data_IF_011435078014
#
_entry.id   IF_011435078014
#
_cell.length_a   1.000
_cell.length_b   1.000
_cell.length_c   1.000
_cell.angle_alpha   90.00
_cell.angle_beta   90.00
_cell.angle_gamma   90.00
#
_symmetry.space_group_name_H-M   'P 1'
#
loop_
_entity.id
_entity.type
_entity.pdbx_description
1 polymer ?
#
# COMPACT_ATOMS: atom_id res chain seq x y z
N UNK A 1 44.77 23.31 -47.51
CA UNK A 1 44.75 22.28 -46.25
C UNK A 1 44.26 21.62 -47.39
N UNK A 2 45.01 20.70 -46.37
CA UNK A 2 45.10 19.37 -46.63
C UNK A 2 43.69 18.97 -46.50
N UNK A 3 43.39 17.66 -47.64
CA UNK A 3 41.99 16.91 -47.71
C UNK A 3 42.11 16.12 -46.28
N UNK A 4 42.95 15.59 -45.80
CA UNK A 4 43.01 15.26 -44.55
C UNK A 4 42.84 15.49 -43.27
N UNK A 5 43.23 17.05 -43.50
CA UNK A 5 42.36 18.21 -42.48
C UNK A 5 41.70 18.34 -42.45
N UNK A 6 40.82 18.64 -43.23
CA UNK A 6 39.30 19.17 -43.69
C UNK A 6 38.54 18.06 -43.91
N UNK A 7 38.47 16.83 -43.62
CA UNK A 7 38.45 15.19 -43.29
C UNK A 7 38.22 15.18 -41.42
N UNK A 8 39.30 15.72 -41.37
CA UNK A 8 39.26 15.28 -39.49
C UNK A 8 38.17 16.70 -38.97
N UNK A 9 38.64 17.48 -39.40
CA UNK A 9 37.94 19.21 -39.02
C UNK A 9 35.99 18.86 -38.74
N UNK A 10 36.11 18.19 -39.88
CA UNK A 10 34.64 18.37 -40.30
C UNK A 10 34.13 16.54 -40.10
N UNK A 11 34.66 15.75 -39.53
CA UNK A 11 34.25 14.35 -38.51
C UNK A 11 34.44 15.32 -37.65
N UNK A 12 35.38 16.13 -35.97
CA UNK A 12 35.66 16.72 -35.45
C UNK A 12 33.73 17.32 -35.43
N UNK A 13 33.67 18.15 -35.77
CA UNK A 13 32.71 19.07 -36.14
C UNK A 13 31.15 18.51 -35.60
N UNK A 14 30.90 17.20 -36.92
CA UNK A 14 30.05 16.15 -36.67
C UNK A 14 29.88 15.67 -35.52
N UNK A 15 31.10 15.25 -35.27
CA UNK A 15 31.28 14.45 -33.85
C UNK A 15 30.47 15.20 -32.88
N UNK A 16 30.86 16.55 -32.28
CA UNK A 16 30.81 17.13 -31.41
C UNK A 16 28.92 17.82 -31.19
N UNK A 17 28.82 17.94 -32.91
CA UNK A 17 27.42 18.31 -32.93
C UNK A 17 26.38 17.70 -32.46
N UNK A 18 26.91 16.12 -33.45
CA UNK A 18 25.57 15.01 -33.11
C UNK A 18 26.07 14.68 -31.65
N UNK A 19 27.11 14.43 -31.13
CA UNK A 19 27.36 14.38 -29.95
C UNK A 19 26.84 14.83 -28.98
N UNK A 20 26.82 16.37 -28.66
CA UNK A 20 25.98 16.83 -28.31
C UNK A 20 24.59 17.45 -28.09
N UNK A 21 23.77 17.55 -29.54
CA UNK A 21 22.80 17.17 -29.75
C UNK A 21 22.07 15.91 -28.86
N UNK A 22 23.07 15.01 -29.51
CA UNK A 22 22.20 13.56 -28.62
C UNK A 22 22.66 13.47 -27.03
N UNK A 23 23.14 14.47 -26.51
CA UNK A 23 23.51 14.70 -24.81
C UNK A 23 22.64 15.46 -24.29
N UNK A 24 21.48 16.09 -25.42
CA UNK A 24 20.50 17.23 -25.30
C UNK A 24 18.99 16.17 -25.18
N UNK A 25 19.07 15.17 -25.63
CA UNK A 25 17.93 14.91 -26.17
C UNK A 25 17.85 13.67 -24.51
N UNK A 26 16.50 12.99 -24.18
CA UNK A 26 16.30 12.34 -23.01
C UNK A 26 16.42 10.73 -23.56
N UNK A 27 16.96 9.94 -22.86
CA UNK A 27 17.22 8.75 -23.23
C UNK A 27 16.05 8.15 -22.32
N UNK A 28 15.90 6.60 -23.08
CA UNK A 28 14.88 5.88 -22.95
C UNK A 28 14.75 5.21 -21.70
N UNK A 29 15.64 5.68 -20.46
CA UNK A 29 15.66 4.99 -19.65
C UNK A 29 15.07 5.61 -18.31
N UNK A 30 15.02 5.88 -17.20
CA UNK A 30 15.01 6.31 -15.79
C UNK A 30 15.76 5.79 -14.77
N UNK A 31 15.76 6.84 -14.05
CA UNK A 31 16.67 7.01 -12.80
C UNK A 31 15.72 6.57 -11.23
N UNK A 32 16.03 5.66 -10.80
CA UNK A 32 15.57 5.15 -9.63
C UNK A 32 16.12 5.67 -8.90
N UNK A 33 15.83 5.83 -7.49
CA UNK A 33 16.80 6.44 -6.02
C UNK A 33 15.83 6.31 -4.96
N UNK A 34 16.94 5.99 -3.78
CA UNK A 34 15.94 6.21 -2.50
C UNK A 34 14.85 7.42 -2.38
N UNK A 35 13.61 6.93 -1.91
CA UNK A 35 12.90 7.58 -1.88
C UNK A 35 12.48 8.35 -0.46
N UNK A 36 11.97 8.82 0.17
CA UNK A 36 11.26 9.59 1.39
C UNK A 36 10.78 8.37 1.66
N UNK A 37 10.86 8.20 3.66
CA UNK A 37 10.79 7.19 4.40
C UNK A 37 9.52 8.19 4.96
N UNK A 38 8.17 6.73 5.45
CA UNK A 38 6.95 7.62 6.02
C UNK A 38 7.02 7.00 6.73
N UNK A 39 6.75 7.44 8.31
CA UNK A 39 6.38 7.07 9.42
C UNK A 39 4.83 6.78 10.27
N UNK A 40 4.27 5.24 10.36
CA UNK A 40 3.42 5.25 9.84
C UNK A 40 2.53 5.30 11.60
N UNK A 41 3.20 5.57 12.51
CA UNK A 41 3.10 6.32 13.83
C UNK A 41 2.73 7.56 13.93
N UNK A 42 3.08 8.44 13.02
CA UNK A 42 3.32 9.44 13.20
C UNK A 42 2.80 10.45 12.00
N UNK A 43 3.33 11.65 11.65
CA UNK A 43 2.32 12.70 10.75
C UNK A 43 2.99 12.38 9.68
N UNK A 44 2.27 13.00 8.27
CA UNK A 44 2.65 12.77 6.94
C UNK A 44 2.77 14.37 6.59
N UNK A 45 3.78 14.33 5.44
CA UNK A 45 3.93 16.38 4.96
C UNK A 45 3.43 17.38 5.11
N UNK A 46 2.13 16.88 5.15
CA UNK A 46 0.85 17.87 5.48
C UNK A 46 0.37 17.94 6.84
N UNK A 47 1.25 17.24 7.76
CA UNK A 47 0.67 17.46 9.46
C UNK A 47 0.00 16.64 10.19
N UNK A 48 -0.53 15.94 9.58
CA UNK A 48 -1.85 14.90 10.00
C UNK A 48 -1.00 13.82 9.81
N UNK A 49 -1.98 12.87 11.08
CA UNK A 49 -1.56 11.57 11.02
C UNK A 49 -1.59 10.30 10.15
N UNK A 50 -0.66 9.83 9.77
CA UNK A 50 -0.69 8.63 8.61
C UNK A 50 -1.49 7.94 8.98
N UNK A 51 -1.84 7.58 10.07
CA UNK A 51 -2.86 6.45 10.87
C UNK A 51 -3.83 7.51 11.34
N UNK A 52 -5.23 6.97 11.29
CA UNK A 52 -6.09 7.79 11.94
C UNK A 52 -6.89 6.57 12.43
N UNK A 53 -7.18 6.62 14.05
CA UNK A 53 -8.34 5.70 14.68
C UNK A 53 -9.41 5.98 14.79
N UNK A 54 -10.45 5.42 14.46
CA UNK A 54 -11.46 6.63 15.11
C UNK A 54 -12.81 5.58 15.85
N UNK A 55 -13.21 5.89 16.84
CA UNK A 55 -14.07 5.01 17.76
C UNK A 55 -13.17 4.27 18.96
N UNK A 56 -11.91 4.22 19.21
CA UNK A 56 -11.15 3.32 20.11
C UNK A 56 -10.55 4.59 20.22
N UNK A 57 -9.98 3.95 21.50
CA UNK A 57 -8.94 4.74 22.22
C UNK A 57 -7.74 4.43 21.30
N UNK A 58 -6.30 4.49 20.93
CA UNK A 58 -5.14 4.58 20.84
C UNK A 58 -3.71 4.58 21.65
N UNK A 59 -2.79 3.59 21.22
CA UNK A 59 -1.96 3.42 22.06
C UNK A 59 -1.15 4.75 22.26
N UNK A 60 -0.02 5.00 23.35
CA UNK A 60 1.09 5.97 23.28
C UNK A 60 2.13 5.48 22.56
N UNK A 61 2.24 5.80 21.04
CA UNK A 61 3.46 5.23 20.64
C UNK A 61 5.21 5.73 20.54
N UNK A 62 5.63 5.19 20.55
CA UNK A 62 7.07 5.84 21.54
C UNK A 62 8.62 5.71 20.79
N UNK A 63 8.45 4.51 19.78
CA UNK A 63 9.21 4.69 18.75
C UNK A 63 8.79 4.31 17.27
N UNK A 64 9.78 4.06 16.18
CA UNK A 64 9.45 4.52 14.77
C UNK A 64 9.01 3.46 13.99
N UNK A 65 7.86 3.21 13.49
CA UNK A 65 7.79 2.24 12.40
C UNK A 65 7.23 2.77 10.71
N UNK A 66 8.65 2.74 10.16
CA UNK A 66 8.85 3.26 9.12
C UNK A 66 8.61 2.43 7.30
N UNK A 67 7.73 3.02 6.87
CA UNK A 67 8.03 2.52 5.21
C UNK A 67 8.61 3.07 4.51
N UNK A 68 9.90 2.64 3.34
CA UNK A 68 10.75 2.81 2.61
C UNK A 68 9.98 2.98 1.29
N UNK A 69 10.13 4.24 0.75
CA UNK A 69 9.72 4.04 -0.97
C UNK A 69 10.74 3.82 -2.01
N UNK A 70 10.21 4.75 -3.45
CA UNK A 70 11.50 4.58 -4.62
C UNK A 70 10.71 5.67 -5.18
N UNK A 71 12.15 6.77 -5.34
CA UNK A 71 11.91 8.02 -6.16
C UNK A 71 12.15 7.86 -7.88
N UNK A 72 11.43 7.80 -8.73
CA UNK A 72 11.25 7.98 -10.39
C UNK A 72 11.77 9.23 -10.67
N UNK A 73 12.97 9.32 -11.44
CA UNK A 73 13.60 10.49 -12.35
C UNK A 73 13.04 10.39 -13.95
N UNK A 74 12.40 10.79 -14.65
CA UNK A 74 12.12 10.30 -15.62
C UNK A 74 12.57 11.76 -16.47
N UNK A 75 13.15 11.18 -17.49
CA UNK A 75 13.40 12.08 -18.90
C UNK A 75 15.09 12.64 -18.53
N UNK A 76 15.82 11.44 -18.35
CA UNK A 76 16.94 11.63 -17.71
C UNK A 76 17.39 11.79 -19.43
N UNK A 77 19.35 13.15 -19.50
CA UNK A 77 19.73 13.30 -20.30
C UNK A 77 21.09 11.70 -20.53
N UNK A 78 22.03 11.82 -21.11
CA UNK A 78 22.71 10.27 -21.50
C UNK A 78 23.85 10.68 -20.56
N UNK A 79 24.36 11.85 -20.23
CA UNK A 79 25.36 11.85 -18.66
C UNK A 79 24.52 11.89 -17.79
N UNK A 80 23.61 12.14 -17.10
CA UNK A 80 22.70 11.62 -15.99
C UNK A 80 22.62 10.12 -15.99
N UNK A 81 22.22 9.39 -17.00
CA UNK A 81 22.41 7.80 -17.26
C UNK A 81 23.44 7.42 -17.32
N UNK A 82 24.34 7.86 -18.00
CA UNK A 82 25.95 7.48 -17.50
C UNK A 82 26.41 7.10 -16.14
N UNK A 83 26.34 8.47 -15.38
CA UNK A 83 26.80 8.71 -14.08
C UNK A 83 26.29 8.01 -13.25
N UNK A 84 24.72 7.59 -13.36
CA UNK A 84 23.79 6.83 -12.65
C UNK A 84 24.68 5.32 -12.79
N UNK A 85 25.17 5.14 -13.80
CA UNK A 85 25.56 3.59 -13.95
C UNK A 85 26.82 3.23 -13.47
N UNK A 86 27.39 4.35 -12.19
CA UNK A 86 28.40 4.37 -11.69
C UNK A 86 28.20 4.34 -10.33
N UNK A 87 27.32 5.19 -9.79
CA UNK A 87 26.33 5.98 -8.53
C UNK A 87 25.39 4.38 -7.90
N UNK A 88 26.00 4.14 -6.20
CA UNK A 88 25.86 2.84 -5.83
C UNK A 88 24.06 3.12 -5.32
N UNK A 89 24.12 4.69 -5.43
CA UNK A 89 22.45 4.96 -4.77
C UNK A 89 21.56 5.17 -6.17
N UNK A 90 21.52 4.67 -7.20
CA UNK A 90 20.68 4.93 -8.74
C UNK A 90 20.86 4.10 -9.65
N UNK A 91 19.48 3.58 -9.58
CA UNK A 91 19.30 2.24 -10.43
C UNK A 91 18.89 2.87 -12.06
N UNK A 92 19.63 2.69 -12.98
CA UNK A 92 19.22 3.09 -14.36
C UNK A 92 18.63 2.10 -14.87
N UNK A 93 17.31 2.04 -15.31
CA UNK A 93 16.11 0.68 -15.90
C UNK A 93 15.72 1.60 -17.06
N UNK A 94 15.33 0.66 -18.36
CA UNK A 94 14.59 0.81 -19.10
C UNK A 94 13.20 1.88 -18.91
N UNK A 95 12.85 2.75 -19.55
CA UNK A 95 11.97 3.48 -19.09
C UNK A 95 10.11 2.54 -19.66
N UNK A 96 10.57 1.75 -20.20
CA UNK A 96 9.62 0.77 -20.55
C UNK A 96 9.31 -0.11 -19.09
N UNK A 97 10.20 -0.21 -18.57
CA UNK A 97 9.51 -1.35 -17.47
C UNK A 97 8.80 -0.65 -16.23
N UNK A 98 9.22 1.13 -16.38
CA UNK A 98 8.05 1.75 -15.13
C UNK A 98 6.96 2.26 -16.24
N UNK A 99 6.95 2.69 -17.19
CA UNK A 99 6.10 3.76 -18.26
C UNK A 99 6.02 2.76 -19.25
N UNK A 100 5.34 1.31 -19.35
CA UNK A 100 4.61 0.37 -20.78
C UNK A 100 4.48 1.56 -21.55
N UNK A 101 4.76 1.06 -22.82
CA UNK A 101 4.90 1.77 -24.44
C UNK A 101 3.24 1.72 -24.80
N UNK A 102 2.79 0.79 -23.95
CA UNK A 102 1.00 1.10 -24.45
C UNK A 102 0.27 1.70 -23.60
N UNK A 103 1.03 2.48 -22.47
CA UNK A 103 -0.34 3.28 -21.56
C UNK A 103 0.63 4.49 -21.74
N UNK A 104 -0.33 5.28 -21.16
CA UNK A 104 -0.03 7.22 -21.16
C UNK A 104 0.59 6.34 -19.26
N UNK A 105 1.61 7.81 -19.12
CA UNK A 105 1.73 8.04 -17.94
C UNK A 105 0.69 8.27 -16.85
N UNK A 106 -0.50 9.15 -17.39
CA UNK A 106 -1.35 9.13 -16.21
C UNK A 106 -2.44 8.07 -16.01
N UNK A 107 -2.16 6.48 -16.84
CA UNK A 107 -3.24 5.35 -16.57
C UNK A 107 -1.91 4.45 -15.40
N UNK A 108 -0.44 4.56 -15.69
CA UNK A 108 -0.20 4.15 -14.52
C UNK A 108 0.21 4.74 -13.50
N UNK A 109 -0.10 6.42 -13.30
CA UNK A 109 -0.29 6.90 -12.39
C UNK A 109 -1.88 5.97 -11.31
N UNK A 110 -2.86 6.31 -12.35
CA UNK A 110 -4.26 5.78 -11.59
C UNK A 110 -3.85 4.18 -11.70
N UNK A 111 -3.15 3.35 -11.95
CA UNK A 111 -3.21 2.05 -11.45
C UNK A 111 -2.31 2.00 -10.17
N UNK A 112 -1.03 2.93 -9.96
CA UNK A 112 -0.13 2.84 -8.50
C UNK A 112 -1.01 3.12 -7.43
N UNK A 113 -1.89 4.42 -7.68
CA UNK A 113 -3.12 4.67 -6.89
C UNK A 113 -3.77 3.95 -6.27
N UNK A 114 -4.33 3.09 -7.24
CA UNK A 114 -5.22 1.94 -6.95
C UNK A 114 -4.80 0.64 -6.02
N UNK A 115 -3.50 0.29 -6.46
CA UNK A 115 -3.45 -0.71 -6.05
C UNK A 115 -2.50 -0.46 -4.59
N UNK A 116 -1.92 0.98 -4.36
CA UNK A 116 -2.16 1.68 -2.81
C UNK A 116 -3.20 1.75 -2.47
N UNK A 117 -4.66 2.08 -2.53
CA UNK A 117 -6.19 1.48 -2.20
C UNK A 117 -5.90 0.17 -1.80
N UNK A 118 -5.82 -0.74 -2.57
CA UNK A 118 -5.96 -1.95 -2.71
C UNK A 118 -4.99 -2.40 -1.20
N UNK A 119 -3.52 -1.93 -0.96
CA UNK A 119 -2.83 -2.10 -0.39
C UNK A 119 -3.49 -2.18 1.06
N UNK A 120 -4.07 -0.47 1.33
CA UNK A 120 -4.55 0.20 2.53
C UNK A 120 -5.74 -1.16 2.89
N UNK A 121 -6.21 -1.34 2.20
CA UNK A 121 -7.48 -2.73 2.58
C UNK A 121 -6.85 -3.71 2.98
N UNK A 122 -6.01 -4.20 2.49
CA UNK A 122 -5.55 -5.54 2.56
C UNK A 122 -4.48 -5.54 4.37
N UNK A 123 -4.16 -4.17 3.97
CA UNK A 123 -2.93 -3.61 5.68
C UNK A 123 -4.50 -4.11 6.88
N UNK A 124 -5.40 -3.29 6.71
CA UNK A 124 -6.55 -2.79 7.38
C UNK A 124 -7.07 -4.04 7.58
N UNK A 125 -7.36 -5.31 6.97
CA UNK A 125 -7.93 -6.29 6.41
C UNK A 125 -7.02 -7.59 7.40
N UNK A 126 -5.73 -7.32 7.37
CA UNK A 126 -4.87 -8.18 7.77
C UNK A 126 -4.42 -7.89 9.32
N UNK A 127 -4.69 -6.67 9.93
CA UNK A 127 -4.55 -6.31 11.20
C UNK A 127 -5.95 -6.35 12.32
N UNK A 128 -7.22 -6.52 11.36
CA UNK A 128 -8.35 -6.99 11.85
C UNK A 128 -8.52 -8.72 12.10
N UNK A 129 -7.64 -9.48 11.42
CA UNK A 129 -8.10 -10.33 11.37
C UNK A 129 -6.83 -11.06 12.49
N UNK A 130 -5.57 -10.48 12.56
CA UNK A 130 -4.62 -10.82 13.27
C UNK A 130 -5.36 -10.27 14.87
N UNK A 131 -6.08 -9.55 15.11
CA UNK A 131 -7.05 -8.83 16.19
C UNK A 131 -8.46 -9.97 16.31
N UNK A 132 -8.55 -11.06 15.85
CA UNK A 132 -9.44 -11.94 15.91
C UNK A 132 -11.16 -11.14 15.49
N UNK A 133 -10.81 -10.17 14.90
CA UNK A 133 -12.44 -9.43 14.73
C UNK A 133 -13.00 -10.69 13.65
N UNK A 134 -14.61 -10.56 14.02
CA UNK A 134 -15.41 -11.93 13.20
C UNK A 134 -15.44 -11.14 11.61
N UNK A 135 -15.40 -11.94 10.41
CA UNK A 135 -16.16 -12.07 8.98
C UNK A 135 -17.35 -11.50 9.24
N UNK A 136 -17.87 -10.17 8.32
CA UNK A 136 -19.64 -9.68 8.57
C UNK A 136 -19.60 -9.31 7.46
N UNK A 137 -21.07 -9.27 6.89
CA UNK A 137 -21.28 -8.40 5.51
C UNK A 137 -21.16 -6.64 5.39
N UNK A 138 -20.15 -6.38 4.68
CA UNK A 138 -19.72 -4.97 5.25
C UNK A 138 -20.09 -4.14 3.92
N UNK A 139 -20.46 -3.00 3.68
CA UNK A 139 -20.49 -2.12 2.98
C UNK A 139 -19.23 -2.01 2.74
N UNK A 140 -18.83 -2.12 1.60
CA UNK A 140 -17.81 -1.09 0.69
C UNK A 140 -18.34 0.48 0.17
N UNK A 141 -19.20 0.07 -0.94
CA UNK A 141 -19.43 1.56 -1.52
C UNK A 141 -21.26 1.96 -1.20
N UNK A 142 -21.46 2.45 -2.03
CA UNK A 142 -22.61 3.00 -2.39
C UNK A 142 -22.50 2.91 -3.81
N UNK A 143 -23.59 2.61 -4.53
CA UNK A 143 -23.89 3.13 -6.09
C UNK A 143 -24.62 4.70 -6.35
N UNK A 144 -23.63 5.51 -7.26
CA UNK A 144 -24.28 6.69 -7.55
C UNK A 144 -25.88 7.18 -7.21
N UNK A 145 -27.23 5.81 -7.44
CA UNK A 145 -28.59 5.97 -6.97
C UNK A 145 -28.59 5.34 -6.32
N UNK A 146 -27.94 5.32 -5.42
CA UNK A 146 -28.70 3.77 -4.44
C UNK A 146 -29.69 4.54 -3.20
N UNK A 147 -30.55 3.54 -3.47
CA UNK A 147 -31.46 3.47 -2.32
C UNK A 147 -31.40 4.25 -0.46
N UNK A 148 -29.73 3.34 -0.58
CA UNK A 148 -29.38 3.57 0.71
C UNK A 148 -28.78 4.97 0.77
N UNK A 149 -28.92 5.92 0.00
CA UNK A 149 -27.98 7.14 0.44
C UNK A 149 -28.68 7.82 1.75
N UNK A 150 -27.44 8.25 2.32
CA UNK A 150 -27.71 8.85 3.67
C UNK A 150 -28.14 7.65 5.12
N UNK A 151 -28.43 6.83 4.66
CA UNK A 151 -29.03 5.67 5.61
C UNK A 151 -27.50 4.76 5.81
N UNK A 152 -27.21 4.20 4.56
CA UNK A 152 -25.89 3.80 5.34
C UNK A 152 -24.16 4.21 4.56
N UNK A 153 -23.54 3.66 4.70
CA UNK A 153 -22.20 4.19 5.02
C UNK A 153 -21.18 3.34 4.52
N UNK A 154 -20.03 3.07 3.81
CA UNK A 154 -18.79 2.10 4.02
C UNK A 154 -18.62 2.18 5.48
N UNK A 155 -18.26 0.93 5.63
CA UNK A 155 -17.41 0.40 6.88
C UNK A 155 -19.18 -0.06 7.89
N UNK A 156 -20.32 0.00 7.20
CA UNK A 156 -21.59 -0.39 7.98
C UNK A 156 -21.85 -2.25 7.91
N UNK A 157 -21.33 -3.13 8.95
CA UNK A 157 -21.58 -4.15 9.05
C UNK A 157 -23.24 -4.71 9.03
N UNK A 158 -23.92 -5.43 8.22
CA UNK A 158 -24.96 -5.76 7.74
C UNK A 158 -25.51 -6.56 8.81
N UNK A 159 -25.93 -6.65 9.72
CA UNK A 159 -26.34 -7.77 10.60
C UNK A 159 -27.76 -8.93 10.15
N UNK A 160 -28.60 -7.58 10.19
CA UNK A 160 -30.37 -8.42 9.26
C UNK A 160 -30.91 -7.61 8.91
N UNK A 161 -31.44 -8.26 7.23
CA UNK A 161 -32.84 -7.43 6.66
C UNK A 161 -33.81 -7.99 7.04
N UNK A 162 -35.02 -7.15 7.48
CA UNK A 162 -36.40 -7.51 7.80
C UNK A 162 -36.72 -8.41 8.76
N UNK A 163 -35.61 -8.47 9.73
CA UNK A 163 -34.98 -9.71 10.88
C UNK A 163 -34.59 -10.76 10.40
N UNK A 164 -34.43 -10.98 9.17
CA UNK A 164 -33.60 -11.84 8.90
C UNK A 164 -32.03 -11.97 8.31
N UNK A 165 -31.38 -12.74 9.77
CA UNK A 165 -30.13 -12.56 9.78
C UNK A 165 -28.99 -12.62 8.28
N UNK A 166 -28.27 -11.99 8.34
CA UNK A 166 -27.13 -11.94 6.91
C UNK A 166 -25.88 -12.55 7.40
N UNK A 167 -25.64 -13.52 7.85
CA UNK A 167 -24.18 -13.95 8.22
C UNK A 167 -23.73 -13.91 7.31
N UNK A 168 -23.56 -13.71 6.23
CA UNK A 168 -22.77 -14.05 4.94
C UNK A 168 -23.37 -13.30 3.64
N UNK A 169 -22.81 -12.98 2.31
CA UNK A 169 -23.40 -12.61 1.32
C UNK A 169 -24.96 -13.58 0.35
N UNK A 170 -24.46 -14.27 0.41
CA UNK A 170 -25.00 -15.38 0.03
C UNK A 170 -26.54 -15.47 0.57
N UNK A 171 -26.34 -15.51 2.02
CA UNK A 171 -27.59 -14.71 2.67
C UNK A 171 -28.44 -13.12 2.64
N UNK A 172 -27.02 -12.26 2.18
CA UNK A 172 -27.84 -11.11 1.85
C UNK A 172 -28.84 -11.56 0.36
N UNK A 173 -27.92 -11.71 -0.44
CA UNK A 173 -28.44 -12.11 -1.78
C UNK A 173 -30.09 -12.67 -1.90
N UNK A 174 -29.93 -13.94 -1.11
CA UNK A 174 -31.33 -14.65 -0.70
C UNK A 174 -32.50 -13.89 0.11
N UNK A 175 -32.21 -12.81 1.00
CA UNK A 175 -32.78 -12.23 1.35
C UNK A 175 -33.92 -11.11 0.73
N UNK A 176 -32.70 -10.72 -0.50
CA UNK A 176 -32.90 -9.70 -1.00
C UNK A 176 -33.95 -10.05 -2.31
N UNK A 177 -33.79 -10.97 -2.89
CA UNK A 177 -34.28 -11.51 -3.95
C UNK A 177 -35.52 -11.89 -3.10
N UNK A 178 -35.76 -12.19 -1.89
CA UNK A 178 -37.31 -12.78 -1.81
C UNK A 178 -38.07 -11.48 -1.46
N UNK A 179 -37.99 -10.16 -1.65
CA UNK A 179 -38.17 -8.85 -0.98
C UNK A 179 -38.77 -7.96 -2.88
N UNK A 180 -40.10 -7.79 -2.77
CA UNK A 180 -40.16 -7.39 -3.67
C UNK A 180 -39.55 -5.38 -4.29
N UNK A 181 -39.07 -5.08 -4.79
CA UNK A 181 -38.73 -3.97 -5.60
C UNK A 181 -39.76 -3.12 -5.03
N UNK A 182 -39.43 -1.59 -4.03
CA UNK A 182 -39.92 -0.62 -3.89
C UNK A 182 -40.71 -0.94 -2.53
N UNK A 183 -40.39 -1.96 -2.02
CA UNK A 183 -40.39 -2.23 -0.57
C UNK A 183 -39.94 -1.47 0.55
N UNK A 184 -40.22 -0.93 1.51
CA UNK A 184 -39.73 -0.82 2.56
C UNK A 184 -38.89 -1.67 3.81
N UNK A 185 -37.73 -1.91 3.80
CA UNK A 185 -37.02 -2.99 4.63
C UNK A 185 -36.46 -2.05 6.49
N UNK A 186 -36.47 -2.90 7.02
CA UNK A 186 -35.81 -2.47 8.25
C UNK A 186 -34.33 -3.20 8.24
N UNK A 187 -33.09 -2.60 8.24
CA UNK A 187 -31.90 -2.85 7.82
C UNK A 187 -31.22 -2.77 9.42
N UNK A 188 -30.89 -3.71 10.53
CA UNK A 188 -30.00 -3.72 11.25
C UNK A 188 -28.61 -3.72 10.98
N UNK A 189 -28.24 -2.77 11.34
CA UNK A 189 -26.35 -2.97 10.70
C UNK A 189 -25.64 -1.95 12.38
N UNK A 190 -24.28 -2.36 12.17
CA UNK A 190 -23.53 -2.06 13.40
C UNK A 190 -22.28 -0.87 12.59
N UNK A 191 -21.19 0.06 13.06
CA UNK A 191 -20.89 1.27 13.22
C UNK A 191 -20.12 0.86 14.22
N UNK A 192 -18.72 1.09 14.56
CA UNK A 192 -18.17 1.19 15.48
C UNK A 192 -18.87 0.70 16.63
N UNK A 193 -19.11 -0.58 16.70
CA UNK A 193 -20.02 -0.95 18.07
C UNK A 193 -20.76 -0.56 18.36
N UNK A 194 -22.21 0.11 17.50
CA UNK A 194 -23.37 0.47 17.66
C UNK A 194 -24.08 0.06 16.56
N UNK A 195 -24.71 -0.85 17.40
CA UNK A 195 -25.95 -1.50 16.56
C UNK A 195 -26.99 -0.14 16.09
N UNK A 196 -27.34 0.06 15.12
CA UNK A 196 -28.82 0.75 14.57
C UNK A 196 -29.54 0.19 13.68
N UNK A 197 -31.12 0.28 13.49
CA UNK A 197 -31.74 0.03 12.68
C UNK A 197 -32.30 1.23 11.84
N UNK A 198 -32.03 1.17 10.01
CA UNK A 198 -32.08 2.14 9.28
C UNK A 198 -33.66 1.50 8.25
N UNK A 199 -34.54 2.31 8.30
CA UNK A 199 -35.39 2.26 7.27
C UNK A 199 -34.85 2.70 5.77
N UNK A 200 -35.16 1.47 5.01
CA UNK A 200 -34.42 2.02 3.40
C UNK A 200 -35.53 1.04 2.57
N UNK A 201 -36.06 2.06 1.65
CA UNK A 201 -36.84 1.69 0.43
C UNK A 201 -36.04 0.84 -0.74
N UNK A 202 -36.06 -0.25 -1.11
CA UNK A 202 -35.48 -1.44 -1.80
C UNK A 202 -35.73 -0.56 -3.19
N UNK A 203 -34.08 -1.13 -3.65
CA UNK A 203 -34.89 -0.81 -5.65
C UNK A 203 -34.58 -1.45 -6.06
N UNK A 204 -35.14 -1.66 -7.45
CA UNK A 204 -35.76 -3.06 -8.62
C UNK A 204 -33.91 -3.75 -8.94
N UNK A 205 -33.99 -4.98 -8.55
CA UNK A 205 -32.84 -5.26 -9.03
C UNK A 205 -32.80 -5.53 -10.68
N UNK A 206 -31.91 -5.31 -11.48
CA UNK A 206 -31.46 -5.40 -13.31
C UNK A 206 -30.93 -6.66 -13.31
N UNK A 207 -30.21 -7.82 -12.52
CA UNK A 207 -29.83 -8.48 -13.39
C UNK A 207 -30.33 -10.16 -12.17
N UNK A 208 -31.21 -9.87 -11.11
CA UNK A 208 -31.89 -11.15 -11.15
C UNK A 208 -33.27 -10.70 -10.66
N UNK A 209 -34.40 -11.65 -9.72
CA UNK A 209 -35.73 -11.21 -9.52
C UNK A 209 -34.82 -10.65 -7.66
N UNK A 210 -36.33 -9.87 -7.26
CA UNK A 210 -36.38 -9.01 -5.97
C UNK A 210 -35.71 -8.17 -6.03
N UNK A 211 -35.25 -7.16 -5.06
CA UNK A 211 -34.62 -5.80 -4.84
C UNK A 211 -33.47 -5.77 -4.58
N UNK A 212 -32.64 -4.41 -4.20
CA UNK A 212 -30.85 -4.10 -4.09
C UNK A 212 -31.45 -2.91 -3.12
N UNK A 213 -30.21 -3.00 -2.05
CA UNK A 213 -30.09 -1.89 -1.23
C UNK A 213 -29.59 -0.66 -2.07
N UNK A 214 -28.54 -1.30 -3.13
CA UNK A 214 -27.90 0.02 -3.87
C UNK A 214 -26.40 -0.36 -3.14
N UNK A 215 -25.77 -0.85 -2.57
CA UNK A 215 -24.94 -1.09 -2.35
C UNK A 215 -23.60 -1.92 -2.58
N UNK A 216 -22.24 -2.04 -2.24
CA UNK A 216 -21.46 -2.76 -3.17
C UNK A 216 -20.82 -3.60 -1.56
N UNK A 217 -21.24 -4.44 -1.38
CA UNK A 217 -20.80 -5.54 -0.15
C UNK A 217 -19.77 -6.45 -0.46
N UNK A 218 -19.29 -6.86 0.83
CA UNK A 218 -17.89 -7.91 0.55
C UNK A 218 -17.95 -8.88 2.31
N UNK A 219 -17.75 -9.66 1.94
CA UNK A 219 -17.16 -10.38 3.44
C UNK A 219 -16.18 -9.90 3.69
N UNK A 220 -15.54 -8.82 5.24
CA UNK A 220 -14.92 -8.32 5.15
C UNK A 220 -14.73 -8.92 7.00
N UNK A 221 -13.77 -8.49 7.71
CA UNK A 221 -13.44 -8.17 9.48
C UNK A 221 -13.76 -7.21 9.49
N UNK A 222 -15.03 -7.00 10.67
CA UNK A 222 -15.58 -5.77 11.24
C UNK A 222 -15.00 -5.31 12.51
N UNK A 223 -14.49 -4.84 12.38
CA UNK A 223 -13.67 -3.88 13.91
C UNK A 223 -14.92 -2.82 14.40
N UNK A 224 -14.63 -3.24 15.99
CA UNK A 224 -15.83 -1.82 16.53
C UNK A 224 -15.03 -0.33 16.72
N UNK A 225 -14.24 -0.14 15.45
CA UNK A 225 -13.24 1.28 15.22
C UNK A 225 -13.29 0.95 13.45
N UNK A 226 -13.11 2.66 12.97
CA UNK A 226 -12.91 2.93 11.59
C UNK A 226 -11.06 2.74 11.82
N UNK A 227 -10.50 2.68 10.32
CA UNK A 227 -8.71 3.03 10.63
C UNK A 227 -9.26 3.60 9.02
N UNK A 228 -8.51 4.90 8.83
CA UNK A 228 -8.00 6.25 7.76
C UNK A 228 -6.82 6.40 7.49
N UNK A 229 -5.96 5.67 6.32
CA UNK A 229 -5.06 5.87 6.27
C UNK A 229 -4.68 6.80 5.30
N UNK A 230 -3.45 7.96 5.34
CA UNK A 230 -3.49 9.02 4.66
C UNK A 230 -2.23 9.39 4.64
N UNK A 231 -1.30 8.72 3.36
CA UNK A 231 -0.11 8.97 2.87
C UNK A 231 -0.16 9.51 1.32
N UNK A 232 0.09 10.68 1.49
CA UNK A 232 0.15 11.78 0.45
C UNK A 232 1.72 11.24 -0.33
N UNK A 233 1.22 10.92 -1.86
CA UNK A 233 2.40 10.81 -2.89
C UNK A 233 3.24 9.03 -3.11
N UNK A 234 2.44 8.49 -2.31
CA UNK A 234 3.53 7.00 -1.88
C UNK A 234 2.04 6.46 -3.04
N UNK A 235 2.68 5.78 -3.91
CA UNK A 235 1.93 4.69 -5.19
C UNK A 235 2.16 3.16 -4.67
N UNK A 236 1.65 2.66 -5.56
CA UNK A 236 2.12 1.07 -5.63
C UNK A 236 1.71 0.03 -4.04
N UNK A 237 1.91 -1.33 -3.66
CA UNK A 237 1.23 -2.43 -3.30
C UNK A 237 2.57 -2.26 -1.71
N UNK A 238 3.37 -1.73 -1.78
CA UNK A 238 4.36 -2.37 -1.31
C UNK A 238 4.83 -1.59 0.52
N UNK A 239 3.52 -0.88 0.67
CA UNK A 239 3.19 -0.18 2.17
C UNK A 239 2.43 -1.16 2.79
N UNK A 240 1.92 -2.13 2.24
CA UNK A 240 0.99 -2.89 3.19
C UNK A 240 1.27 -3.63 4.47
N UNK A 241 2.45 -4.19 4.62
CA UNK A 241 3.20 -5.17 5.59
C UNK A 241 3.34 -3.76 6.71
N UNK A 242 3.60 -2.85 6.70
CA UNK A 242 4.15 -1.61 7.40
C UNK A 242 3.03 -1.04 8.03
N UNK A 243 2.22 -0.52 6.83
CA UNK A 243 0.75 -0.23 7.24
C UNK A 243 -0.11 -1.03 8.38
N UNK A 244 -0.17 -2.27 8.42
CA UNK A 244 -0.73 -3.85 9.11
C UNK A 244 -0.22 -2.92 10.42
N UNK A 245 1.06 -3.57 10.27
CA UNK A 245 1.64 -3.09 11.99
C UNK A 245 1.37 -1.58 12.43
N UNK A 246 1.43 -0.93 11.91
CA UNK A 246 1.27 0.41 12.23
C UNK A 246 -0.34 0.43 12.89
N UNK A 247 -1.43 -0.34 12.08
CA UNK A 247 -2.66 -0.40 13.23
C UNK A 247 -2.50 -1.48 14.31
N UNK A 248 -1.63 -2.13 14.13
CA UNK A 248 -1.76 -3.29 14.95
C UNK A 248 -0.82 -2.32 16.57
N UNK A 249 -0.02 -1.91 15.86
CA UNK A 249 0.78 -0.72 16.99
C UNK A 249 -0.12 0.09 17.97
N UNK A 250 -1.01 0.56 17.16
CA UNK A 250 -2.19 1.54 17.40
C UNK A 250 -3.35 1.38 17.90
N UNK A 251 -3.60 0.11 17.69
CA UNK A 251 -4.75 -0.44 18.61
C UNK A 251 -4.78 -2.26 19.33
N UNK A 252 -3.49 -2.74 19.25
CA UNK A 252 -3.61 -3.82 19.45
C UNK A 252 -2.68 -3.74 21.72
N UNK A 253 -2.55 -5.08 21.92
CA UNK A 253 -2.27 -4.50 23.55
C UNK A 253 -0.42 -5.00 23.69
N UNK A 254 0.05 -5.10 22.34
CA UNK A 254 1.48 -4.89 22.37
C UNK A 254 2.35 -3.76 21.36
N UNK A 255 3.09 -3.05 22.13
CA UNK A 255 4.37 -1.74 21.68
C UNK A 255 5.09 -3.25 20.78
N UNK A 256 4.60 -2.58 19.22
CA UNK A 256 5.66 -3.62 18.67
C UNK A 256 7.32 -3.07 18.12
N UNK A 257 7.08 -1.86 18.73
CA UNK A 257 8.57 -1.18 18.24
C UNK A 257 9.24 -1.24 19.81
N UNK A 258 8.95 -1.46 21.07
CA UNK A 258 10.11 -1.22 22.12
C UNK A 258 10.51 0.04 22.20
N UNK A 259 10.04 1.22 21.71
CA UNK A 259 10.95 1.94 21.35
C UNK A 259 11.73 2.40 20.56
N UNK A 260 12.62 1.46 19.58
CA UNK A 260 13.33 1.50 18.76
C UNK A 260 12.81 1.69 17.35
N UNK A 261 13.56 2.43 16.70
CA UNK A 261 13.29 2.08 14.83
C UNK A 261 13.76 1.14 13.98
N UNK A 262 11.96 0.72 13.68
CA UNK A 262 11.85 -0.59 12.96
C UNK A 262 11.59 0.35 11.39
N UNK A 263 12.64 -0.22 10.40
CA UNK A 263 12.24 0.17 8.99
C UNK A 263 11.56 -1.28 8.35
N UNK A 264 11.02 -1.12 6.74
CA UNK A 264 10.53 -2.61 6.27
C UNK A 264 10.10 -2.35 5.08
N UNK A 265 9.44 -3.02 4.38
CA UNK A 265 8.86 -3.24 2.97
C UNK A 265 8.21 -4.49 3.07
N UNK A 266 6.99 -4.58 2.13
CA UNK A 266 6.53 -5.88 1.71
C UNK A 266 4.90 -5.45 1.42
N UNK A 267 4.40 -5.94 0.53
CA UNK A 267 2.84 -6.21 0.18
C UNK A 267 1.97 -7.19 1.53
N UNK A 268 1.02 -7.41 1.37
CA UNK A 268 0.29 -7.91 2.47
C UNK A 268 -0.74 -8.01 1.67
N UNK A 269 -1.51 -9.40 1.47
CA UNK A 269 -3.08 -9.85 1.64
C UNK A 269 -4.03 -10.27 2.72
N UNK A 270 -4.87 -10.27 2.67
CA UNK A 270 -6.24 -10.13 3.71
C UNK A 270 -6.08 -11.43 4.74
N UNK A 271 -5.04 -12.36 4.50
CA UNK A 271 -4.55 -13.81 5.09
C UNK A 271 -3.19 -13.45 5.40
N UNK A 272 -2.70 -12.01 5.60
CA UNK A 272 -1.70 -12.10 6.18
C UNK A 272 -0.15 -12.67 5.56
N UNK A 273 -0.35 -13.02 4.46
CA UNK A 273 1.00 -13.54 3.31
C UNK A 273 1.54 -12.11 3.01
N UNK A 274 2.98 -12.17 3.13
CA UNK A 274 3.84 -10.80 2.86
C UNK A 274 4.50 -11.59 1.54
N UNK A 275 4.52 -10.61 0.51
CA UNK A 275 4.41 -10.39 -1.10
C UNK A 275 5.70 -9.85 -1.17
N UNK A 276 6.60 -9.91 -2.57
CA UNK A 276 7.37 -9.07 -3.15
C UNK A 276 7.36 -7.74 -3.66
N UNK A 277 8.20 -7.00 -3.46
CA UNK A 277 8.58 -5.43 -3.65
C UNK A 277 9.67 -5.48 -4.48
N UNK A 278 9.32 -4.18 -5.57
CA UNK A 278 10.15 -3.90 -6.36
C UNK A 278 11.44 -3.01 -6.08
N UNK A 279 12.62 -2.73 -6.18
CA UNK A 279 13.51 -1.78 -5.56
C UNK A 279 14.17 -1.98 -4.34
N UNK A 280 14.03 -3.30 -3.61
CA UNK A 280 14.37 -3.04 -1.65
C UNK A 280 15.28 -2.83 -1.93
N UNK A 281 16.65 -2.59 -3.18
CA UNK A 281 18.16 -2.16 -2.40
C UNK A 281 18.16 -0.77 -2.31
N UNK A 282 17.35 -0.08 -3.11
CA UNK A 282 16.73 1.36 -2.88
C UNK A 282 16.39 1.64 -1.73
N UNK A 283 15.33 0.75 -1.32
CA UNK A 283 14.46 1.01 0.09
C UNK A 283 15.45 1.02 1.04
N UNK A 284 16.50 -0.23 1.12
CA UNK A 284 17.48 -0.12 2.34
C UNK A 284 18.56 1.05 1.94
N UNK A 285 18.86 1.01 1.36
CA UNK A 285 19.38 2.53 0.98
C UNK A 285 18.74 3.97 2.22
N UNK A 286 17.32 3.90 1.42
CA UNK A 286 16.82 5.29 2.21
C UNK A 286 16.47 4.73 4.00
N UNK A 287 16.63 3.45 4.35
CA UNK A 287 16.39 2.90 5.48
C UNK A 287 17.78 3.51 6.22
N UNK A 288 19.10 3.18 5.88
CA UNK A 288 20.53 3.31 5.81
C UNK A 288 20.62 4.71 6.70
N UNK A 289 20.28 5.01 5.79
CA UNK A 289 20.14 7.14 6.05
C UNK A 289 19.95 7.75 6.91
N UNK A 290 18.92 7.01 7.69
CA UNK A 290 18.22 7.23 8.62
C UNK A 290 18.61 6.31 10.13
N UNK A 291 20.04 5.74 10.07
CA UNK A 291 20.61 4.97 10.99
C UNK A 291 19.66 3.76 11.08
N UNK A 292 19.23 3.14 10.41
CA UNK A 292 18.01 1.68 10.64
C UNK A 292 19.19 0.97 10.71
N UNK A 293 18.78 0.37 12.04
CA UNK A 293 19.71 -0.76 12.88
C UNK A 293 19.23 -2.72 12.19
N UNK A 294 17.62 -2.22 11.77
CA UNK A 294 16.93 -2.99 11.64
C UNK A 294 16.15 -3.08 10.37
N UNK A 295 15.86 -3.75 9.58
CA UNK A 295 15.12 -3.79 8.22
C UNK A 295 14.07 -5.09 7.98
N UNK A 296 12.80 -4.57 7.56
CA UNK A 296 11.92 -6.10 7.60
C UNK A 296 11.97 -6.24 6.06
N UNK A 297 12.42 -7.60 5.57
CA UNK A 297 12.47 -7.66 4.29
C UNK A 297 11.61 -8.77 3.78
N UNK A 298 10.63 -8.95 2.48
CA UNK A 298 9.84 -10.06 2.30
C UNK A 298 10.42 -10.84 1.86
N UNK A 299 10.13 -12.48 2.51
CA UNK A 299 11.34 -13.45 2.04
C UNK A 299 11.54 -13.94 0.61
N UNK A 300 10.77 -13.16 -0.43
CA UNK A 300 11.05 -13.29 -1.53
C UNK A 300 11.88 -12.58 -2.14
N UNK A 301 12.38 -11.56 -1.79
CA UNK A 301 13.31 -10.49 -1.55
C UNK A 301 14.48 -11.09 -0.73
N UNK A 302 14.78 -11.74 -0.29
CA UNK A 302 16.03 -11.83 0.57
C UNK A 302 17.21 -11.94 -0.43
N UNK A 303 16.97 -13.02 -1.70
CA UNK A 303 18.06 -12.87 -2.25
C UNK A 303 18.66 -11.78 -3.18
N UNK A 304 17.82 -10.97 -3.50
CA UNK A 304 17.96 -9.77 -4.07
C UNK A 304 18.46 -8.83 -2.95
N UNK A 305 18.40 -8.78 -1.62
CA UNK A 305 18.57 -7.73 -0.79
C UNK A 305 19.58 -8.70 -0.53
N UNK A 306 20.35 -9.16 -0.22
CA UNK A 306 21.69 -9.87 0.50
C UNK A 306 22.90 -9.64 -0.75
N UNK A 307 22.73 -9.24 -1.85
CA UNK A 307 23.93 -8.51 -2.99
C UNK A 307 23.76 -7.69 -2.66
N UNK A 308 23.58 -6.62 -1.86
CA UNK A 308 24.56 -4.97 -1.34
C UNK A 308 23.30 -5.13 0.21
N UNK A 309 24.16 -5.11 0.93
CA UNK A 309 23.08 -4.86 2.64
C UNK A 309 24.05 -3.85 2.80
N UNK A 310 23.57 -2.61 3.38
CA UNK A 310 24.43 -1.33 3.35
C UNK A 310 24.73 -1.69 5.44
N UNK A 311 25.84 -1.09 5.82
CA UNK A 311 27.17 -1.79 6.58
C UNK A 311 26.15 -1.51 7.96
N UNK A 312 25.78 -2.46 9.01
CA UNK A 312 25.23 -1.78 10.27
C UNK A 312 23.82 -2.52 10.15
N UNK A 313 22.95 -2.63 8.73
CA UNK A 313 21.78 -3.21 8.48
C UNK A 313 21.38 -4.47 8.95
N UNK A 314 20.40 -5.04 10.12
CA UNK A 314 20.39 -6.65 10.01
C UNK A 314 19.09 -6.91 9.27
N UNK A 315 19.14 -7.34 8.36
CA UNK A 315 17.76 -7.53 7.49
C UNK A 315 16.90 -9.28 8.12
N UNK A 316 15.51 -8.88 8.22
CA UNK A 316 14.72 -9.91 8.94
C UNK A 316 14.00 -10.18 7.91
N UNK A 317 14.01 -11.57 7.78
CA UNK A 317 13.28 -12.41 6.50
C UNK A 317 11.68 -12.59 7.37
N UNK A 318 10.64 -11.58 6.41
CA UNK A 318 9.48 -12.59 6.77
C UNK A 318 8.65 -13.12 5.65
N UNK A 319 8.01 -13.97 5.20
CA UNK A 319 6.72 -14.35 5.18
C UNK A 319 5.03 -14.49 5.08
N UNK A 320 5.05 -14.17 6.38
CA UNK A 320 3.96 -13.95 6.91
C UNK A 320 3.55 -12.63 7.69
N UNK A 321 2.72 -12.25 8.50
CA UNK A 321 2.74 -11.43 9.12
C UNK A 321 3.09 -11.68 10.72
N UNK A 322 2.63 -13.07 11.21
CA UNK A 322 3.35 -13.68 12.58
C UNK A 322 5.21 -13.88 12.23
N UNK A 323 5.43 -13.90 10.97
CA UNK A 323 6.76 -13.64 10.88
C UNK A 323 7.74 -12.74 11.47
N UNK A 324 6.84 -11.60 10.96
CA UNK A 324 7.28 -9.47 11.10
C UNK A 324 6.93 -9.75 12.59
N UNK A 325 5.96 -9.73 12.92
CA UNK A 325 5.38 -9.82 15.01
C UNK A 325 6.29 -10.56 15.28
N UNK A 326 7.32 -12.19 15.44
CA UNK A 326 8.07 -12.89 15.92
C UNK A 326 9.07 -12.08 16.15
N UNK A 327 9.38 -11.68 14.33
CA UNK A 327 11.11 -10.96 14.20
C UNK A 327 10.88 -9.68 14.82
N UNK A 328 9.78 -8.74 15.36
CA UNK A 328 10.04 -7.94 16.21
C UNK A 328 10.12 -8.29 17.63
N UNK A 329 9.04 -8.85 18.27
CA UNK A 329 9.39 -9.67 19.31
C UNK A 329 10.66 -10.91 19.63
N UNK A 330 11.71 -10.73 18.93
CA UNK A 330 13.07 -11.27 18.74
C UNK A 330 13.67 -10.29 19.63
N UNK A 331 13.43 -8.53 18.27
CA UNK A 331 14.45 -7.69 18.62
C UNK A 331 13.93 -7.13 19.96
N UNK A 332 12.96 -6.90 20.47
CA UNK A 332 12.57 -6.11 21.49
C UNK A 332 12.92 -6.99 22.66
N UNK A 333 13.09 -7.91 22.63
CA UNK A 333 13.85 -9.10 23.32
C UNK A 333 15.35 -9.38 23.55
N UNK A 334 16.27 -8.44 22.54
CA UNK A 334 17.53 -8.20 21.85
C UNK A 334 18.20 -9.78 21.63
N UNK A 335 17.45 -10.35 20.94
CA UNK A 335 17.49 -11.79 20.34
C UNK A 335 17.41 -11.58 18.45
N UNK A 336 18.53 -12.33 17.58
CA UNK A 336 18.50 -12.40 16.22
C UNK A 336 16.97 -13.12 15.67
N UNK A 337 16.27 -12.08 15.01
CA UNK A 337 15.49 -12.48 14.18
C UNK A 337 15.84 -13.32 13.22
N UNK A 338 14.61 -14.05 12.51
CA UNK A 338 15.07 -14.76 11.33
C UNK A 338 15.82 -14.01 10.00
N UNK A 339 16.96 -14.15 9.70
CA UNK A 339 17.67 -13.14 8.95
C UNK A 339 17.42 -14.00 7.28
N UNK A 340 17.74 -13.24 6.53
CA UNK A 340 18.11 -13.43 5.01
C UNK A 340 19.41 -13.87 5.11
#
# INVERSE_FOLDING_TARGET
>A
MSRRLGTLVVGAVLLLTLGGLGALLPVPYVALTPGPTYDTLGEGPSGNPIITVTGTETNDTSGLLSLTTVAVYDQIDFFTALQGWFDDEVAIVPREEIYPPDQSEEEVDEANRADFLNSQQSAEQAAFDELGYPVKVVVQELSADSPSQGRLRAGDAIESIDGRPTPDLAAVADVLTAIPAGSTVDVVRTRLDRESTVSITTGEATDREGSVLGVIVSDARSAPFDVEIRVDEVGGPSAGLMLTLGILDLVGDDDLTGGDPIFGTGTIDNEGVVGPIGGIRLKMIAADDLDAEIFLVPQANCAEALLQVPEGLDLASVATLDDALSALADVRAGRAPPSC
#
